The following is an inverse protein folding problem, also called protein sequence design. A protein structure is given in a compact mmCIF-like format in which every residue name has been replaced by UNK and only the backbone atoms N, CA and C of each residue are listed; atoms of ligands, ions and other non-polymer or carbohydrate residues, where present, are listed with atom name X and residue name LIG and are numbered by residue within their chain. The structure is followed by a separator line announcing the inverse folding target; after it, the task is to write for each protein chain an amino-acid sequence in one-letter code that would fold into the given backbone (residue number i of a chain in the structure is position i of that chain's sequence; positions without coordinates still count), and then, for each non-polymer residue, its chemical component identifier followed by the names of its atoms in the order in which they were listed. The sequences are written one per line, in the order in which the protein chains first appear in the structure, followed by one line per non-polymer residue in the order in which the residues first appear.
data_IF_404572745178
#
_entry.id   IF_404572745178
#
_cell.length_a   1.000
_cell.length_b   1.000
_cell.length_c   1.000
_cell.angle_alpha   90.00
_cell.angle_beta   90.00
_cell.angle_gamma   90.00
#
_symmetry.space_group_name_H-M   'P 1'
#
loop_
_entity.id
_entity.type
_entity.pdbx_description
1 polymer ?
#
# COMPACT_ATOMS: atom_id res chain seq x y z
N UNK A 1 -17.04 -11.63 -13.24
CA UNK A 1 -16.60 -11.65 -11.99
C UNK A 1 -16.53 -10.34 -11.25
N UNK A 2 -16.96 -9.64 -10.34
CA UNK A 2 -16.55 -8.47 -9.67
C UNK A 2 -15.45 -8.86 -8.86
N UNK A 3 -14.41 -8.22 -8.84
CA UNK A 3 -13.02 -8.20 -7.81
C UNK A 3 -13.73 -7.69 -6.54
N UNK A 4 -14.13 -8.13 -4.91
CA UNK A 4 -14.17 -7.65 -4.21
C UNK A 4 -12.78 -6.98 -3.84
N UNK A 5 -12.81 -5.78 -3.20
CA UNK A 5 -11.86 -4.67 -2.40
C UNK A 5 -11.79 -4.58 -1.30
N UNK A 6 -10.61 -5.24 -0.62
CA UNK A 6 -11.02 -4.93 0.83
C UNK A 6 -9.63 -3.86 1.40
N UNK A 7 -10.10 -2.72 2.38
CA UNK A 7 -9.23 -2.22 3.50
C UNK A 7 -8.03 -2.49 3.76
N UNK A 8 -6.97 -1.68 4.15
CA UNK A 8 -6.18 -2.43 4.58
C UNK A 8 -6.72 -2.87 6.06
N UNK A 9 -7.81 -1.72 6.70
CA UNK A 9 -8.18 -1.94 8.38
C UNK A 9 -8.98 -3.97 8.27
N UNK A 10 -10.05 -3.86 7.12
CA UNK A 10 -10.52 -4.92 7.09
C UNK A 10 -9.57 -6.31 7.24
N UNK A 11 -8.31 -6.04 6.24
CA UNK A 11 -7.43 -6.97 6.39
C UNK A 11 -6.76 -7.60 7.11
N UNK A 12 -6.43 -6.57 8.39
CA UNK A 12 -5.77 -6.71 9.27
C UNK A 12 -6.93 -6.99 10.56
N UNK A 13 -8.21 -6.57 10.42
CA UNK A 13 -9.34 -7.27 11.55
C UNK A 13 -9.26 -8.87 11.06
N UNK A 14 -9.56 -9.52 9.51
CA UNK A 14 -9.68 -10.82 9.61
C UNK A 14 -8.33 -11.48 10.03
N UNK A 15 -6.96 -11.26 10.04
CA UNK A 15 -6.23 -11.40 9.91
C UNK A 15 -5.91 -11.82 11.84
N UNK A 16 -6.15 -10.85 12.18
CA UNK A 16 -6.35 -11.09 13.64
C UNK A 16 -7.39 -12.11 14.52
N UNK A 17 -8.41 -12.67 14.36
CA UNK A 17 -9.32 -13.44 14.68
C UNK A 17 -8.74 -15.07 14.21
N UNK A 18 -7.06 -15.30 13.24
CA UNK A 18 -6.53 -16.18 12.82
C UNK A 18 -5.95 -16.26 14.06
N UNK A 19 -6.13 -17.82 14.75
CA UNK A 19 -4.67 -18.61 15.88
C UNK A 19 -4.67 -19.39 15.10
N UNK A 20 -3.15 -19.92 15.14
CA UNK A 20 -2.24 -20.91 14.72
C UNK A 20 -3.35 -22.30 15.60
N UNK A 21 -3.36 -23.51 15.19
CA UNK A 21 -3.82 -24.51 15.82
C UNK A 21 -5.05 -24.91 16.73
N UNK A 22 -6.13 -23.48 16.75
CA UNK A 22 -7.48 -23.18 17.32
C UNK A 22 -8.37 -24.25 15.56
N UNK A 23 -8.98 -24.93 16.56
CA UNK A 23 -10.31 -25.61 15.79
C UNK A 23 -11.36 -24.38 15.36
N UNK A 24 -11.86 -23.93 14.34
CA UNK A 24 -12.36 -22.93 14.16
C UNK A 24 -11.61 -21.71 13.26
N UNK A 25 -10.44 -21.68 13.38
CA UNK A 25 -9.83 -20.35 13.33
C UNK A 25 -8.91 -20.19 12.06
N UNK A 26 -9.18 -21.53 11.62
CA UNK A 26 -8.06 -21.37 10.28
C UNK A 26 -9.05 -20.90 9.19
N UNK A 27 -7.81 -20.87 7.95
CA UNK A 27 -8.45 -19.99 6.83
C UNK A 27 -9.67 -20.10 6.19
N UNK A 28 -9.91 -21.62 5.97
CA UNK A 28 -11.37 -22.13 5.84
C UNK A 28 -12.19 -21.19 6.44
N UNK A 29 -12.50 -21.80 8.01
CA UNK A 29 -13.75 -21.03 8.97
C UNK A 29 -13.50 -19.46 8.55
N UNK A 30 -12.91 -18.86 8.43
CA UNK A 30 -12.66 -17.60 8.41
C UNK A 30 -12.81 -17.04 6.74
N UNK A 31 -12.50 -17.86 5.67
CA UNK A 31 -12.66 -17.50 4.59
C UNK A 31 -14.56 -17.66 4.21
N UNK A 32 -15.08 -18.33 4.87
CA UNK A 32 -16.50 -18.78 4.79
C UNK A 32 -17.06 -17.94 5.59
N UNK A 33 -16.88 -17.56 7.19
CA UNK A 33 -17.01 -15.94 7.87
C UNK A 33 -17.24 -14.81 6.95
N UNK A 34 -16.04 -14.01 6.08
CA UNK A 34 -15.50 -12.96 6.13
C UNK A 34 -15.81 -13.02 4.08
N UNK A 35 -16.41 -14.10 4.10
CA UNK A 35 -16.39 -14.40 2.34
C UNK A 35 -15.11 -14.14 1.68
N UNK A 36 -14.13 -14.43 2.31
CA UNK A 36 -12.96 -14.57 1.45
C UNK A 36 -12.03 -15.95 1.50
N UNK A 37 -11.76 -15.76 -0.06
CA UNK A 37 -11.02 -17.37 -0.93
C UNK A 37 -9.80 -17.34 0.39
N UNK A 38 -9.82 -18.87 1.06
CA UNK A 38 -8.53 -19.18 2.12
C UNK A 38 -7.28 -18.67 1.11
N UNK A 39 -6.81 -18.76 -0.23
CA UNK A 39 -5.49 -18.46 -0.63
C UNK A 39 -5.17 -16.65 -0.38
N UNK A 40 -6.68 -16.16 -0.34
CA UNK A 40 -6.37 -14.74 -0.31
C UNK A 40 -6.01 -14.12 0.91
N UNK A 41 -6.59 -15.47 2.61
CA UNK A 41 -6.36 -14.78 3.77
C UNK A 41 -4.59 -15.50 3.84
N UNK A 42 -4.42 -16.43 3.34
CA UNK A 42 -2.90 -16.78 3.41
C UNK A 42 -1.79 -15.72 3.11
N UNK A 43 -2.54 -15.34 1.73
CA UNK A 43 -1.81 -14.16 1.25
C UNK A 43 -1.63 -13.36 1.75
N UNK A 44 -2.81 -12.91 2.23
CA UNK A 44 -2.43 -11.39 3.61
C UNK A 44 -1.77 -11.82 4.66
N UNK A 45 -1.39 -12.77 5.52
CA UNK A 45 -1.15 -13.83 6.48
C UNK A 45 0.52 -13.61 6.27
N UNK A 46 0.81 -13.70 5.18
CA UNK A 46 2.24 -13.71 4.85
C UNK A 46 2.77 -12.15 4.55
N UNK A 47 1.69 -11.39 3.84
CA UNK A 47 2.11 -9.99 4.24
C UNK A 47 1.63 -8.92 5.73
N UNK A 48 1.42 -9.51 6.33
CA UNK A 48 1.08 -9.45 8.03
C UNK A 48 1.78 -8.08 8.17
N UNK A 49 3.02 -8.31 8.50
CA UNK A 49 3.90 -7.60 9.20
C UNK A 49 3.84 -5.87 8.16
N UNK A 50 4.00 -6.04 6.62
CA UNK A 50 3.78 -4.79 5.59
C UNK A 50 2.27 -4.69 6.03
N UNK A 51 1.37 -5.21 6.35
CA UNK A 51 0.31 -4.83 6.33
C UNK A 51 0.19 -3.61 7.78
N UNK A 52 0.71 -4.27 8.98
CA UNK A 52 0.90 -4.22 9.71
C UNK A 52 1.38 -2.15 10.11
N UNK A 53 2.55 -2.20 9.31
CA UNK A 53 4.03 -1.37 8.89
C UNK A 53 3.21 0.13 7.95
N UNK A 54 2.45 -0.63 7.08
CA UNK A 54 1.61 0.10 6.39
C UNK A 54 0.67 1.33 6.77
N UNK A 55 -0.38 0.42 7.59
CA UNK A 55 -1.17 0.71 8.71
C UNK A 55 -0.96 2.20 9.84
N UNK A 56 0.39 2.11 9.93
CA UNK A 56 0.92 2.90 10.69
C UNK A 56 0.95 4.71 10.20
N UNK A 57 1.03 4.23 8.59
CA UNK A 57 1.20 5.81 7.64
C UNK A 57 0.12 6.49 8.17
N UNK A 58 -0.10 7.76 8.70
CA UNK A 58 -1.24 8.63 9.23
C UNK A 58 -1.91 9.00 7.90
N UNK A 59 -1.57 9.10 6.11
CA UNK A 59 -2.02 9.28 4.97
C UNK A 59 -2.82 7.91 4.52
N UNK A 60 -2.84 6.49 5.28
CA UNK A 60 -2.92 5.26 4.89
C UNK A 60 -3.99 5.07 5.66
N UNK A 61 -4.04 5.89 7.18
CA UNK A 61 -4.90 5.39 8.01
C UNK A 61 -6.69 6.55 7.62
N UNK A 62 -6.32 7.49 7.13
CA UNK A 62 -6.86 8.85 7.14
C UNK A 62 -8.04 8.65 5.31
N UNK A 63 -6.95 7.82 4.63
CA UNK A 63 -7.74 7.47 3.23
C UNK A 63 -8.03 6.38 3.31
N UNK A 64 -8.87 5.40 2.16
CA UNK A 64 -9.70 4.39 1.89
C UNK A 64 -8.78 3.68 0.88
N UNK A 65 -7.50 3.33 1.59
CA UNK A 65 -6.17 2.50 0.85
C UNK A 65 -6.27 1.22 0.98
N UNK A 66 -7.24 0.70 -0.33
CA UNK A 66 -7.36 -0.77 -0.18
C UNK A 66 -5.95 -1.52 -0.49
N UNK A 67 -5.24 -1.19 -0.67
CA UNK A 67 -3.76 -1.92 -1.20
C UNK A 67 -2.35 -1.26 -0.20
N UNK A 68 -2.01 -2.50 -0.12
CA UNK A 68 -0.66 -2.19 0.59
C UNK A 68 0.08 -1.63 -0.74
N UNK A 69 0.75 -0.10 0.16
CA UNK A 69 1.92 -0.05 -0.88
C UNK A 69 3.25 -1.34 -0.70
N UNK A 70 3.40 -1.95 -2.18
CA UNK A 70 3.69 -1.56 -3.84
C UNK A 70 3.01 -2.57 -4.44
N UNK A 71 1.49 -2.83 -4.31
CA UNK A 71 0.71 -3.50 -5.10
C UNK A 71 0.23 -3.05 -6.40
N UNK A 72 1.20 -2.60 -7.07
CA UNK A 72 0.94 -2.31 -8.58
C UNK A 72 2.58 -2.87 -8.90
N UNK A 73 2.96 -2.34 -10.28
CA UNK A 73 4.01 -2.28 -11.13
C UNK A 73 4.95 -1.08 -10.31
N UNK A 74 6.28 -1.66 -9.90
CA UNK A 74 7.02 -1.06 -9.03
C UNK A 74 7.40 0.32 -10.06
N UNK A 75 7.90 1.16 -9.55
CA UNK A 75 8.40 2.53 -9.90
C UNK A 75 9.34 1.99 -11.76
N UNK A 76 9.29 2.57 -12.59
CA UNK A 76 9.78 2.36 -13.55
C UNK A 76 11.54 2.91 -13.78
N UNK A 77 11.18 4.24 -13.14
CA UNK A 77 12.74 5.17 -12.54
C UNK A 77 12.59 5.25 -11.51
N UNK A 78 12.61 4.14 -10.37
CA UNK A 78 12.78 4.26 -9.08
C UNK A 78 13.94 5.37 -8.45
N UNK A 79 15.06 5.63 -9.30
CA UNK A 79 15.87 6.52 -8.46
C UNK A 79 15.37 7.98 -9.26
N UNK A 80 15.09 8.50 -10.13
CA UNK A 80 14.51 9.41 -10.75
C UNK A 80 13.23 10.05 -10.12
N UNK A 81 12.24 8.61 -9.30
CA UNK A 81 11.22 8.67 -8.35
C UNK A 81 11.42 9.34 -7.29
N UNK A 82 12.80 8.93 -6.75
CA UNK A 82 12.91 9.65 -5.44
C UNK A 82 13.77 10.75 -5.24
N UNK A 83 14.76 10.98 -6.60
CA UNK A 83 15.31 12.34 -7.01
C UNK A 83 14.13 13.32 -7.16
N UNK A 84 13.30 12.87 -7.50
CA UNK A 84 11.87 13.97 -7.96
C UNK A 84 11.08 14.28 -6.61
N UNK A 85 10.87 13.25 -6.14
CA UNK A 85 10.26 12.91 -4.88
C UNK A 85 11.11 14.27 -3.84
N UNK A 86 12.34 13.93 -3.54
CA UNK A 86 13.31 14.88 -2.44
C UNK A 86 12.87 16.44 -3.01
N UNK A 87 13.17 16.41 -4.25
CA UNK A 87 12.85 17.94 -4.71
C UNK A 87 11.62 18.53 -4.59
N UNK A 88 10.62 17.90 -4.85
CA UNK A 88 8.73 18.37 -4.51
C UNK A 88 9.18 18.95 -2.74
N UNK A 89 9.41 18.65 -2.27
CA UNK A 89 10.09 17.91 -0.59
C UNK A 89 10.41 19.41 -0.19
N UNK A 90 11.71 19.43 -0.34
CA UNK A 90 12.47 20.90 -0.90
C UNK A 90 11.53 22.12 -0.86
N UNK A 91 11.05 22.03 -2.18
CA UNK A 91 10.00 23.24 -2.62
C UNK A 91 8.53 23.23 -1.71
N UNK A 92 8.32 22.38 -1.19
CA UNK A 92 6.98 22.46 -0.14
C UNK A 92 7.27 22.97 1.16
N UNK A 93 8.66 22.92 1.73
CA UNK A 93 9.67 23.50 2.82
C UNK A 93 9.59 24.99 2.87
N UNK A 94 9.75 25.58 1.71
CA UNK A 94 10.07 26.89 1.48
C UNK A 94 8.57 27.45 0.84
N UNK A 95 7.52 26.46 0.89
CA UNK A 95 6.19 27.19 1.09
C UNK A 95 5.64 27.28 -0.35
N UNK A 96 6.85 26.46 -1.46
CA UNK A 96 6.22 26.87 -2.77
C UNK A 96 5.27 25.58 -3.28
N UNK A 97 4.28 25.94 -3.93
CA UNK A 97 3.27 24.50 -3.89
C UNK A 97 3.66 24.42 -5.99
N UNK A 98 4.25 23.84 -6.12
CA UNK A 98 5.01 22.60 -7.28
C UNK A 98 3.49 22.64 -8.11
N UNK A 99 3.97 23.48 -9.24
CA UNK A 99 2.93 23.10 -10.76
C UNK A 99 3.32 22.00 -11.59
N UNK A 100 2.41 20.97 -11.71
CA UNK A 100 2.54 20.15 -12.28
C UNK A 100 3.24 20.06 -13.39
N UNK A 101 3.12 21.27 -14.62
CA UNK A 101 4.52 21.37 -15.32
C UNK A 101 5.71 21.38 -15.08
N UNK A 102 6.16 21.43 -13.61
CA UNK A 102 7.49 21.72 -13.06
C UNK A 102 7.63 20.34 -12.52
N UNK A 103 7.27 19.77 -12.36
CA UNK A 103 7.45 18.51 -11.90
C UNK A 103 7.46 17.38 -13.04
N UNK A 104 6.95 17.49 -14.23
CA UNK A 104 7.45 17.27 -15.29
C UNK A 104 9.07 17.28 -16.03
N UNK A 105 8.62 19.05 -16.03
CA UNK A 105 9.82 19.10 -16.90
C UNK A 105 11.22 18.88 -15.61
N UNK A 106 11.08 18.75 -14.36
CA UNK A 106 12.38 18.55 -13.60
C UNK A 106 12.28 16.93 -13.50
N UNK A 107 11.46 15.70 -14.11
CA UNK A 107 11.68 14.75 -14.04
C UNK A 107 12.24 14.19 -15.61
N UNK A 108 12.09 14.89 -16.19
CA UNK A 108 12.94 14.85 -17.71
C UNK A 108 14.40 15.44 -17.49
N UNK A 109 14.19 16.35 -16.76
CA UNK A 109 15.56 17.36 -16.50
C UNK A 109 16.65 15.90 -15.56
N UNK A 110 16.14 15.07 -14.67
CA UNK A 110 16.51 14.20 -13.54
C UNK A 110 16.68 12.74 -14.34
N UNK A 111 15.48 12.75 -15.26
CA UNK A 111 16.15 11.21 -16.10
C UNK A 111 17.33 11.84 -17.20
N UNK A 112 17.53 12.67 -17.56
CA UNK A 112 18.99 13.07 -18.30
C UNK A 112 19.77 12.78 -17.44
N UNK A 113 20.05 13.32 -16.64
CA UNK A 113 21.06 13.63 -15.60
C UNK A 113 21.17 11.90 -15.04
N UNK A 114 20.42 10.73 -15.18
CA UNK A 114 20.47 9.86 -14.66
C UNK A 114 21.65 8.65 -16.18
#
# INVERSE_FOLDING_TARGET
QKRKSYTIKDKLAVIAEHEEGVSGSGFHALGIKHDVAPGTLRGWWNDRQKLHEASKDRQVEMRTTRRLGPGGRGPKHGEMEERLHAWILDRNTKGLRVKDSCIRLQAQNIYRKL
#
